data_IF_827843355576
#
_entry.id   IF_827843355576
#
_cell.length_a   1.000
_cell.length_b   1.000
_cell.length_c   1.000
_cell.angle_alpha   90.00
_cell.angle_beta   90.00
_cell.angle_gamma   90.00
#
_symmetry.space_group_name_H-M   'P 1'
#
loop_
_entity.id
_entity.type
_entity.pdbx_description
1 polymer ?
#
# COMPACT_ATOMS: atom_id res chain seq x y z
N UNK A 1 -45.89 -7.76 10.29
CA UNK A 1 -45.25 -8.85 9.59
C UNK A 1 -43.96 -7.95 8.63
N UNK A 2 -43.13 -7.92 9.18
CA UNK A 2 -41.70 -7.03 9.18
C UNK A 2 -40.42 -7.39 9.62
N UNK A 3 -39.55 -8.34 8.81
CA UNK A 3 -38.56 -8.91 8.75
C UNK A 3 -37.21 -7.74 7.99
N UNK A 4 -36.67 -6.94 9.04
CA UNK A 4 -35.69 -6.30 8.61
C UNK A 4 -34.24 -7.50 8.22
N UNK A 5 -34.02 -7.18 7.29
CA UNK A 5 -32.95 -7.95 6.55
C UNK A 5 -31.22 -7.55 7.10
N UNK A 6 -30.83 -7.60 8.49
CA UNK A 6 -29.17 -7.02 8.85
C UNK A 6 -28.27 -7.24 7.79
N UNK A 7 -28.09 -6.62 7.07
CA UNK A 7 -26.58 -6.79 6.72
C UNK A 7 -25.43 -7.33 7.91
N UNK A 8 -25.06 -8.47 7.28
CA UNK A 8 -24.15 -9.09 8.60
C UNK A 8 -22.56 -8.64 7.98
N UNK A 9 -21.93 -7.64 9.27
CA UNK A 9 -20.73 -7.24 9.08
C UNK A 9 -19.27 -8.55 9.36
N UNK A 10 -19.43 -8.24 7.67
CA UNK A 10 -17.98 -9.08 7.61
C UNK A 10 -16.77 -8.56 7.56
N UNK A 11 -16.47 -7.54 9.02
CA UNK A 11 -15.24 -7.24 8.91
C UNK A 11 -14.65 -7.73 10.21
N UNK A 12 -14.48 -9.01 9.38
CA UNK A 12 -13.44 -10.44 10.31
C UNK A 12 -12.84 -10.07 10.68
N UNK A 13 -13.05 -11.61 12.15
CA UNK A 13 -12.66 -11.63 13.53
C UNK A 13 -11.12 -12.10 13.61
N UNK A 14 -10.47 -11.56 14.92
CA UNK A 14 -8.66 -11.37 14.71
C UNK A 14 -8.27 -12.87 15.28
N UNK A 15 -8.12 -13.80 13.85
CA UNK A 15 -6.76 -14.31 14.47
C UNK A 15 -5.14 -14.21 13.46
N UNK A 16 -5.22 -12.85 12.84
CA UNK A 16 -4.28 -12.00 12.28
C UNK A 16 -3.31 -11.72 13.53
N UNK A 17 -3.62 -12.05 14.64
CA UNK A 17 -2.64 -11.46 15.81
C UNK A 17 -1.34 -11.50 16.24
N UNK A 18 -0.76 -12.27 15.51
CA UNK A 18 0.88 -13.05 15.89
C UNK A 18 1.58 -13.20 14.63
N UNK A 19 1.44 -12.35 13.28
CA UNK A 19 2.31 -12.37 12.08
C UNK A 19 2.90 -11.11 12.15
N UNK A 20 2.65 -10.25 12.59
CA UNK A 20 2.82 -8.88 11.94
C UNK A 20 4.62 -8.38 12.74
N UNK A 21 5.33 -9.08 13.24
CA UNK A 21 6.29 -8.27 14.15
C UNK A 21 7.70 -8.58 12.75
N UNK A 22 8.17 -8.72 11.78
CA UNK A 22 9.04 -8.93 11.49
C UNK A 22 9.32 -8.24 9.86
N UNK A 23 7.85 -7.43 9.45
CA UNK A 23 8.19 -7.17 8.55
C UNK A 23 8.87 -6.11 7.31
N UNK A 24 9.34 -4.71 8.37
CA UNK A 24 9.65 -3.88 8.10
C UNK A 24 11.33 -3.48 7.85
N UNK A 25 12.02 -4.64 8.24
CA UNK A 25 13.82 -4.63 7.99
C UNK A 25 14.36 -6.00 7.85
N UNK A 26 13.50 -7.20 8.06
CA UNK A 26 14.35 -8.14 7.65
C UNK A 26 13.21 -9.20 7.78
N UNK A 27 12.25 -9.74 6.77
CA UNK A 27 11.33 -10.33 6.62
C UNK A 27 11.57 -12.08 7.92
N UNK A 28 10.49 -12.01 8.63
CA UNK A 28 9.87 -13.70 9.01
C UNK A 28 8.81 -14.00 9.98
N UNK A 29 7.60 -14.15 9.37
CA UNK A 29 6.98 -15.12 10.56
C UNK A 29 6.17 -16.21 9.78
N UNK A 30 6.22 -17.31 10.58
CA UNK A 30 6.19 -18.65 9.87
C UNK A 30 4.30 -18.87 10.02
N UNK A 31 4.95 -19.83 8.39
CA UNK A 31 4.12 -20.65 8.34
C UNK A 31 2.39 -20.75 8.17
N UNK A 32 1.98 -20.69 7.11
CA UNK A 32 1.04 -21.98 6.49
C UNK A 32 1.17 -22.07 4.89
N UNK A 33 0.64 -23.66 4.93
CA UNK A 33 0.80 -24.07 3.33
C UNK A 33 -0.28 -24.05 2.99
N UNK A 34 -0.55 -23.80 1.21
CA UNK A 34 -1.68 -23.91 0.16
C UNK A 34 -1.46 -23.76 -0.75
N UNK A 35 -0.83 -24.66 -1.71
CA UNK A 35 -1.08 -24.96 -2.96
C UNK A 35 -0.84 -24.28 -3.93
N UNK A 36 0.03 -24.97 -5.31
CA UNK A 36 0.03 -25.07 -6.15
C UNK A 36 -0.24 -24.88 -7.55
N UNK A 37 -0.60 -24.27 -8.29
CA UNK A 37 -0.54 -24.83 -9.71
C UNK A 37 -1.10 -24.01 -10.64
N UNK A 38 -0.27 -23.93 -12.07
CA UNK A 38 -0.96 -23.21 -13.64
C UNK A 38 -0.78 -22.34 -14.19
N UNK A 39 0.77 -22.26 -14.75
CA UNK A 39 0.93 -21.35 -15.54
C UNK A 39 0.23 -21.01 -16.71
N UNK A 40 0.17 -19.81 -16.94
CA UNK A 40 -0.14 -19.05 -18.24
C UNK A 40 0.84 -18.03 -18.21
N UNK A 41 -0.13 -16.73 -19.56
CA UNK A 41 0.85 -15.95 -19.92
C UNK A 41 0.99 -14.91 -18.97
N UNK A 42 2.45 -14.70 -18.31
CA UNK A 42 2.67 -13.43 -17.56
C UNK A 42 1.56 -12.90 -16.93
N UNK A 43 1.15 -14.09 -15.19
CA UNK A 43 0.60 -13.55 -14.05
C UNK A 43 0.96 -12.20 -13.44
N UNK A 44 0.70 -10.85 -13.35
CA UNK A 44 1.37 -9.79 -13.44
C UNK A 44 0.91 -9.66 -11.56
N UNK A 45 -0.15 -10.74 -11.19
CA UNK A 45 -0.43 -10.60 -9.87
C UNK A 45 0.63 -11.68 -9.04
N UNK A 46 1.73 -11.91 -9.57
CA UNK A 46 3.05 -12.92 -9.51
C UNK A 46 4.10 -12.29 -9.01
N UNK A 47 4.32 -12.33 -8.16
CA UNK A 47 6.09 -11.45 -7.99
C UNK A 47 7.13 -12.13 -8.67
N UNK A 48 8.18 -11.18 -9.32
CA UNK A 48 9.09 -11.52 -10.28
C UNK A 48 10.45 -11.13 -9.46
N UNK A 49 11.72 -11.70 -10.09
CA UNK A 49 12.91 -11.65 -9.57
C UNK A 49 13.58 -11.51 -11.10
N UNK A 50 12.98 -11.50 -12.22
CA UNK A 50 13.46 -11.56 -13.59
C UNK A 50 14.52 -10.47 -13.88
N UNK A 51 15.19 -10.55 -14.88
CA UNK A 51 16.02 -9.39 -15.09
C UNK A 51 15.44 -8.17 -15.97
N UNK A 52 13.96 -8.47 -16.82
CA UNK A 52 13.43 -7.67 -17.24
C UNK A 52 12.57 -7.19 -16.50
N UNK A 53 11.95 -7.88 -15.58
CA UNK A 53 11.23 -7.06 -14.33
C UNK A 53 12.38 -5.32 -13.70
N UNK A 54 13.56 -6.44 -13.38
CA UNK A 54 14.61 -5.38 -12.76
C UNK A 54 15.21 -4.07 -13.84
N UNK A 55 15.09 -3.89 -14.90
CA UNK A 55 15.83 -3.14 -15.87
C UNK A 55 14.09 -2.42 -16.53
N UNK A 56 12.89 -2.66 -16.11
CA UNK A 56 12.25 -2.13 -16.30
C UNK A 56 11.71 -1.33 -14.94
N UNK A 57 11.86 -1.75 -14.10
CA UNK A 57 11.93 -0.62 -12.31
C UNK A 57 13.33 0.33 -12.56
N UNK A 58 14.03 -0.19 -12.83
CA UNK A 58 15.30 0.62 -13.19
C UNK A 58 14.98 2.15 -14.26
N UNK A 59 13.95 1.83 -15.32
CA UNK A 59 14.05 2.89 -15.92
C UNK A 59 12.73 3.94 -15.45
N UNK A 60 12.25 2.84 -14.71
CA UNK A 60 11.44 4.23 -13.95
C UNK A 60 11.53 5.24 -12.22
N UNK A 61 13.01 5.14 -12.27
CA UNK A 61 13.37 6.21 -11.94
C UNK A 61 13.84 7.22 -12.33
N UNK A 62 13.04 8.14 -11.35
CA UNK A 62 12.83 9.96 -12.14
C UNK A 62 14.43 9.81 -11.99
N UNK A 63 15.52 10.15 -11.84
CA UNK A 63 16.66 10.05 -12.21
C UNK A 63 17.02 12.09 -12.38
N UNK A 64 15.87 12.42 -12.91
CA UNK A 64 16.26 13.97 -14.11
C UNK A 64 15.43 15.07 -12.57
N UNK A 65 14.53 14.42 -11.57
CA UNK A 65 14.28 14.82 -10.84
C UNK A 65 14.71 14.80 -9.14
N UNK A 66 15.64 13.62 -9.20
CA UNK A 66 16.16 13.44 -8.11
C UNK A 66 17.40 14.54 -8.05
N UNK A 67 17.71 15.04 -6.40
CA UNK A 67 19.09 15.67 -5.40
C UNK A 67 20.34 15.12 -5.94
N UNK A 68 21.35 15.76 -6.18
CA UNK A 68 22.21 15.19 -5.93
C UNK A 68 23.24 14.20 -5.20
N UNK A 69 22.53 14.01 -3.69
CA UNK A 69 22.72 13.05 -2.75
C UNK A 69 21.49 12.06 -2.87
N UNK A 70 20.66 12.13 -3.05
CA UNK A 70 19.84 11.21 -3.45
C UNK A 70 20.04 10.50 -4.80
N UNK A 71 20.60 10.85 -5.90
CA UNK A 71 21.13 10.44 -7.28
C UNK A 71 22.46 9.40 -6.57
N UNK A 72 23.27 9.40 -5.51
CA UNK A 72 24.59 8.71 -4.99
C UNK A 72 23.47 7.57 -4.72
N UNK A 73 22.73 7.79 -3.43
CA UNK A 73 22.55 6.99 -2.43
C UNK A 73 21.92 5.51 -3.83
N UNK A 74 20.86 5.76 -4.77
CA UNK A 74 20.44 4.95 -5.80
C UNK A 74 21.26 4.57 -6.60
N UNK A 75 22.17 5.06 -7.18
CA UNK A 75 23.31 4.89 -7.62
C UNK A 75 24.07 3.57 -7.15
N UNK A 76 24.37 3.79 -5.46
CA UNK A 76 25.05 3.03 -4.91
C UNK A 76 24.27 1.98 -4.44
N UNK A 77 22.93 1.52 -4.29
CA UNK A 77 22.16 0.64 -4.38
C UNK A 77 22.32 -0.01 -5.45
N UNK A 78 21.81 0.32 -6.84
CA UNK A 78 21.80 -0.61 -7.81
C UNK A 78 23.48 -1.26 -8.26
N UNK A 79 23.83 -0.55 -7.87
CA UNK A 79 25.68 -1.21 -8.06
C UNK A 79 25.78 -1.95 -7.00
N UNK A 80 25.41 -2.29 -5.68
CA UNK A 80 25.60 -3.03 -4.82
C UNK A 80 24.25 -3.85 -4.36
N UNK A 81 23.04 -4.20 -5.43
CA UNK A 81 21.64 -4.96 -4.98
C UNK A 81 22.44 -6.32 -4.51
N UNK A 82 22.30 -6.66 -3.53
CA UNK A 82 21.89 -8.42 -3.49
C UNK A 82 20.73 -8.85 -3.61
N UNK A 83 19.79 -9.03 -3.86
CA UNK A 83 18.57 -9.06 -4.13
C UNK A 83 17.43 -7.93 -4.53
N UNK A 84 17.12 -8.63 -5.74
CA UNK A 84 16.10 -7.12 -6.22
C UNK A 84 14.88 -8.75 -6.37
N UNK A 85 13.64 -7.42 -6.27
CA UNK A 85 12.21 -8.40 -5.96
C UNK A 85 11.03 -7.32 -6.43
N UNK A 86 10.22 -7.52 -7.60
CA UNK A 86 9.29 -7.47 -7.68
C UNK A 86 8.22 -7.95 -6.55
N UNK A 87 7.05 -7.22 -6.31
CA UNK A 87 6.34 -7.47 -5.71
C UNK A 87 5.10 -7.56 -6.18
N UNK A 88 3.92 -8.52 -5.68
CA UNK A 88 2.73 -8.90 -6.67
C UNK A 88 1.69 -7.27 -7.21
N UNK A 89 1.41 -7.34 -7.80
CA UNK A 89 0.39 -6.23 -8.18
C UNK A 89 -0.79 -6.21 -7.32
N UNK A 90 -1.23 -5.34 -6.46
CA UNK A 90 -2.64 -5.03 -6.03
C UNK A 90 -3.35 -4.21 -6.43
N UNK A 91 -4.55 -4.38 -6.29
CA UNK A 91 -5.62 -3.28 -6.76
C UNK A 91 -6.71 -3.38 -5.08
N UNK A 92 -7.01 -2.28 -5.04
CA UNK A 92 -7.95 -2.17 -4.10
C UNK A 92 -8.71 -0.54 -4.36
N UNK A 93 -9.95 -0.62 -4.32
CA UNK A 93 -10.65 0.62 -4.22
C UNK A 93 -10.38 1.90 -3.04
N UNK A 94 -10.13 2.44 -3.00
CA UNK A 94 -9.97 3.32 -2.22
C UNK A 94 -10.24 5.06 -2.61
N UNK A 95 -10.79 5.54 -1.67
CA UNK A 95 -10.73 7.23 -1.99
C UNK A 95 -9.08 8.01 -2.79
N UNK A 96 -8.43 8.57 -4.03
CA UNK A 96 -7.48 9.11 -4.18
C UNK A 96 -6.46 9.58 -3.41
N UNK A 97 -7.04 10.19 -2.52
CA UNK A 97 -6.52 11.77 -1.87
C UNK A 97 -6.28 11.05 0.00
N UNK A 98 -7.33 10.15 0.14
CA UNK A 98 -6.89 9.40 1.12
C UNK A 98 -5.69 8.55 1.17
N UNK A 99 -5.72 7.53 -0.03
CA UNK A 99 -4.58 6.68 -0.30
C UNK A 99 -3.22 7.29 -0.23
N UNK A 100 -3.35 8.33 -1.09
CA UNK A 100 -2.14 9.20 -1.42
C UNK A 100 -1.55 9.87 -0.29
N UNK A 101 -2.24 10.61 0.56
CA UNK A 101 -2.10 11.07 2.01
C UNK A 101 -1.71 9.90 2.93
N UNK A 102 -2.00 8.40 2.92
CA UNK A 102 -1.62 7.82 3.77
C UNK A 102 0.12 6.79 3.29
N UNK A 103 0.28 6.90 2.07
CA UNK A 103 1.26 6.35 0.88
C UNK A 103 2.59 7.58 0.97
N UNK A 104 2.08 8.89 1.48
CA UNK A 104 3.02 10.17 1.52
C UNK A 104 3.28 10.05 3.22
N UNK A 105 2.84 9.25 3.50
CA UNK A 105 2.44 9.51 5.32
C UNK A 105 3.01 8.09 6.00
N UNK A 106 3.84 7.16 6.02
CA UNK A 106 3.96 6.10 6.34
C UNK A 106 3.92 5.83 7.82
N UNK A 107 4.19 7.05 8.56
CA UNK A 107 4.30 6.89 10.11
C UNK A 107 3.09 7.09 10.29
N UNK A 108 1.96 7.54 9.86
CA UNK A 108 0.17 7.32 10.33
C UNK A 108 0.02 5.89 9.92
N UNK A 109 0.78 5.62 8.86
CA UNK A 109 0.25 3.69 9.05
C UNK A 109 0.64 3.13 10.33
N UNK A 110 1.91 3.62 10.73
CA UNK A 110 2.70 2.56 11.39
C UNK A 110 1.98 2.99 12.71
N UNK A 111 1.70 3.92 13.21
CA UNK A 111 0.94 4.37 13.73
C UNK A 111 0.04 4.03 14.53
N UNK A 112 -1.32 3.33 13.22
CA UNK A 112 -2.36 3.16 13.16
C UNK A 112 -2.30 1.70 13.67
N UNK A 113 -1.08 0.80 13.12
CA UNK A 113 -1.12 -0.44 13.63
C UNK A 113 -0.64 -0.91 14.98
N UNK A 114 0.52 0.45 15.76
CA UNK A 114 0.64 0.41 16.68
C UNK A 114 -0.64 0.70 17.81
N UNK A 115 -1.41 1.60 17.52
CA UNK A 115 -2.72 1.92 18.16
C UNK A 115 -3.51 0.47 18.57
N UNK A 116 -3.60 0.14 16.79
CA UNK A 116 -5.04 -1.10 17.34
C UNK A 116 -3.98 -2.43 17.29
N UNK A 117 -3.25 -2.42 18.06
CA UNK A 117 -2.04 -3.29 18.68
C UNK A 117 -1.74 -4.73 18.20
N UNK A 118 -1.60 -4.23 16.63
CA UNK A 118 -1.30 -4.75 15.14
C UNK A 118 0.61 -5.09 14.94
N UNK A 119 1.35 -4.09 15.08
CA UNK A 119 2.59 -4.66 15.48
C UNK A 119 3.18 -3.53 16.65
N UNK A 120 4.24 -3.80 17.03
CA UNK A 120 5.13 -3.07 17.54
C UNK A 120 6.20 -2.27 17.12
N UNK A 121 5.92 -2.69 15.48
CA UNK A 121 7.02 -1.31 14.94
C UNK A 121 6.39 0.01 14.97
N UNK A 122 7.82 0.53 15.12
CA UNK A 122 7.27 1.99 15.70
C UNK A 122 8.15 3.06 14.46
N UNK A 123 7.54 4.23 14.44
CA UNK A 123 8.12 5.10 13.16
C UNK A 123 7.62 6.50 13.38
N UNK A 124 9.27 6.80 13.55
CA UNK A 124 8.98 8.49 14.19
C UNK A 124 9.61 9.31 13.10
N UNK A 125 8.98 10.28 12.79
CA UNK A 125 10.10 11.21 11.96
C UNK A 125 10.26 12.35 12.64
N UNK A 126 12.07 12.26 11.96
CA UNK A 126 12.77 13.26 12.12
C UNK A 126 12.59 14.51 11.24
N UNK A 127 12.26 14.23 10.19
CA UNK A 127 12.54 15.54 9.40
C UNK A 127 11.33 15.58 8.43
N UNK A 128 10.83 16.19 7.56
CA UNK A 128 9.95 16.21 6.46
C UNK A 128 9.89 14.83 5.83
N UNK A 129 10.84 14.42 5.18
CA UNK A 129 10.97 13.36 4.45
C UNK A 129 12.06 12.34 4.61
N UNK A 130 12.37 12.06 6.16
CA UNK A 130 13.25 10.91 7.19
C UNK A 130 12.40 10.42 8.55
N UNK A 131 12.30 9.27 8.22
CA UNK A 131 11.82 8.33 9.64
C UNK A 131 13.06 7.17 10.12
N UNK A 132 12.71 7.73 11.37
CA UNK A 132 13.31 6.37 12.41
C UNK A 132 12.43 5.65 12.63
N UNK A 133 12.69 4.24 12.36
CA UNK A 133 12.18 3.01 12.50
C UNK A 133 13.20 2.10 13.64
N UNK A 134 12.48 1.62 14.48
CA UNK A 134 12.34 0.46 15.46
C UNK A 134 11.36 -0.08 15.76
N UNK A 135 11.83 -1.41 15.89
CA UNK A 135 10.69 -2.78 17.01
C UNK A 135 11.51 -3.02 17.94
N UNK A 136 10.92 -3.90 18.61
CA UNK A 136 10.96 -4.84 19.69
C UNK A 136 11.75 -6.33 19.73
N UNK A 137 12.20 -6.07 18.40
CA UNK A 137 12.86 -7.96 18.35
C UNK A 137 14.22 -7.40 17.21
N UNK A 138 14.54 -6.10 17.46
CA UNK A 138 16.29 -5.69 16.82
C UNK A 138 16.07 -5.25 15.76
N UNK A 139 15.37 -4.58 15.08
CA UNK A 139 15.25 -3.41 14.17
C UNK A 139 15.72 -2.34 14.36
N UNK A 140 17.04 -1.65 13.70
CA UNK A 140 16.79 -0.41 14.00
C UNK A 140 17.02 0.37 12.32
N UNK A 141 16.39 1.61 12.22
CA UNK A 141 17.28 1.76 11.14
C UNK A 141 16.71 3.25 10.40
N UNK A 142 16.21 3.64 9.31
CA UNK A 142 16.05 4.78 8.87
C UNK A 142 15.12 4.81 7.60
N UNK A 143 14.36 5.53 7.30
CA UNK A 143 13.67 5.67 5.72
C UNK A 143 13.30 6.74 5.12
N UNK A 144 13.87 6.85 4.35
CA UNK A 144 14.02 8.78 3.61
C UNK A 144 13.30 8.71 2.21
N UNK A 145 12.30 9.31 2.36
CA UNK A 145 11.85 9.77 0.99
C UNK A 145 12.97 10.90 0.22
N UNK A 146 13.32 10.12 -1.65
CA UNK A 146 14.11 10.33 -2.45
C UNK A 146 13.10 11.16 -3.12
N UNK A 147 12.10 10.32 -3.69
CA UNK A 147 10.77 11.45 -4.78
C UNK A 147 9.74 11.16 -4.50
N UNK A 148 8.88 12.08 -4.59
CA UNK A 148 7.15 11.30 -4.37
C UNK A 148 6.45 12.32 -5.49
N UNK A 149 5.26 11.62 -6.00
CA UNK A 149 4.37 11.94 -7.12
C UNK A 149 3.19 11.59 -6.62
N UNK A 150 2.10 11.49 -7.23
CA UNK A 150 0.60 10.93 -7.31
C UNK A 150 1.04 9.66 -7.64
N UNK A 151 1.65 8.99 -8.78
CA UNK A 151 2.01 7.94 -9.13
C UNK A 151 3.30 7.38 -9.37
N UNK A 152 4.25 7.50 -8.34
CA UNK A 152 5.47 7.35 -8.01
C UNK A 152 6.05 7.57 -6.46
N UNK A 153 6.38 6.45 -5.92
CA UNK A 153 7.40 7.16 -4.70
C UNK A 153 8.96 5.97 -4.80
N UNK A 154 9.50 6.83 -3.92
CA UNK A 154 10.77 6.07 -4.33
C UNK A 154 11.41 6.23 -2.80
N UNK A 155 12.05 5.64 -2.08
CA UNK A 155 12.00 5.97 -0.76
C UNK A 155 13.51 5.11 -0.15
N UNK A 156 14.49 5.22 0.14
CA UNK A 156 15.56 4.77 0.59
C UNK A 156 15.90 4.33 1.75
N UNK A 157 16.19 2.70 2.56
CA UNK A 157 16.34 2.39 3.67
C UNK A 157 17.92 1.89 4.26
N UNK A 158 17.90 2.63 5.19
CA UNK A 158 19.23 2.00 5.95
C UNK A 158 18.97 1.66 7.57
N UNK A 159 19.29 0.77 7.76
CA UNK A 159 19.01 -0.16 8.90
C UNK A 159 20.18 -1.64 9.42
N UNK A 160 19.95 -2.15 10.31
CA UNK A 160 20.66 -3.30 10.68
C UNK A 160 19.47 -4.03 12.12
N UNK A 161 19.50 -5.15 11.41
CA UNK A 161 18.67 -6.00 12.55
C UNK A 161 19.50 -7.05 13.70
N UNK A 162 19.42 -6.48 14.73
CA UNK A 162 20.38 -7.52 15.91
C UNK A 162 19.04 -8.09 16.35
N UNK A 163 18.94 -9.48 16.05
CA UNK A 163 17.73 -10.45 17.16
C UNK A 163 17.91 -11.67 16.72
N UNK A 164 17.63 -12.52 17.41
CA UNK A 164 17.72 -14.00 17.25
C UNK A 164 17.26 -14.59 16.21
N UNK A 165 17.17 -14.16 15.00
CA UNK A 165 16.77 -15.04 13.98
C UNK A 165 17.88 -15.44 13.26
N UNK A 166 18.75 -14.60 13.42
CA UNK A 166 19.79 -14.88 12.30
C UNK A 166 21.48 -15.02 13.22
N UNK A 167 21.16 -14.56 14.68
CA UNK A 167 22.13 -14.87 15.27
C UNK A 167 23.38 -13.98 15.46
N UNK A 168 23.45 -13.27 14.22
CA UNK A 168 24.36 -12.00 13.94
C UNK A 168 23.96 -11.27 13.84
N UNK A 169 24.40 -9.50 13.81
CA UNK A 169 24.10 -8.43 13.11
C UNK A 169 24.17 -8.34 11.84
N UNK A 170 22.77 -8.04 11.10
CA UNK A 170 23.10 -7.77 9.32
C UNK A 170 22.84 -6.18 9.26
N UNK A 171 23.29 -5.97 8.60
CA UNK A 171 23.43 -4.09 7.79
C UNK A 171 22.74 -4.34 6.48
N UNK A 172 21.71 -3.64 6.17
CA UNK A 172 20.76 -3.62 4.61
C UNK A 172 20.73 -2.01 4.54
N UNK A 173 20.69 -2.23 3.14
CA UNK A 173 20.44 -1.16 2.22
C UNK A 173 19.93 -1.01 1.27
N UNK A 174 18.52 0.05 0.83
CA UNK A 174 18.21 -0.46 -0.19
C UNK A 174 17.11 0.59 -0.70
N UNK A 175 16.87 0.58 -1.54
CA UNK A 175 15.31 1.52 -2.44
C UNK A 175 14.61 1.01 -2.58
N UNK A 176 13.10 1.60 -2.14
CA UNK A 176 11.74 0.77 -2.67
C UNK A 176 11.39 1.44 -3.60
N UNK A 177 10.39 1.68 -4.79
CA UNK A 177 9.82 2.30 -5.69
C UNK A 177 8.31 1.42 -5.88
N UNK A 178 7.02 2.60 -5.12
CA UNK A 178 6.09 2.07 -5.74
C UNK A 178 5.61 2.64 -6.15
N UNK A 179 5.12 1.97 -7.47
CA UNK A 179 4.13 2.58 -8.48
C UNK A 179 2.41 2.85 -8.09
N UNK A 180 2.10 3.72 -8.42
CA UNK A 180 0.25 3.75 -8.02
C UNK A 180 -0.35 4.45 -9.57
N UNK A 181 -0.86 3.47 -9.91
CA UNK A 181 -2.01 3.76 -10.86
C UNK A 181 -3.66 3.54 -10.24
N UNK A 182 -4.29 5.09 -10.80
CA UNK A 182 -5.35 4.97 -10.86
C UNK A 182 -6.54 5.16 -11.65
N UNK A 183 -7.82 4.36 -11.82
CA UNK A 183 -8.29 3.97 -12.48
C UNK A 183 -9.86 4.80 -11.91
N UNK A 184 -10.67 5.25 -13.23
CA UNK A 184 -12.15 5.59 -12.16
C UNK A 184 -13.03 3.96 -12.83
N UNK A 185 -13.96 3.48 -12.30
CA UNK A 185 -14.90 2.39 -12.50
C UNK A 185 -16.28 3.24 -12.65
N UNK A 186 -17.00 2.76 -13.63
CA UNK A 186 -18.55 2.95 -14.10
C UNK A 186 -19.56 3.90 -13.24
N UNK A 187 -19.24 3.16 -11.92
CA UNK A 187 -20.28 3.36 -10.51
C UNK A 187 -19.34 4.62 -10.23
N UNK A 188 -18.31 5.57 -10.37
CA UNK A 188 -17.61 6.41 -10.14
C UNK A 188 -16.86 6.26 -8.99
N UNK A 189 -16.16 5.11 -8.22
CA UNK A 189 -15.10 4.39 -7.70
C UNK A 189 -14.28 4.51 -7.90
N UNK A 190 -12.97 4.70 -7.59
CA UNK A 190 -11.53 4.72 -7.36
C UNK A 190 -10.54 3.55 -7.37
N UNK A 191 -10.19 2.75 -8.19
CA UNK A 191 -9.25 1.20 -8.08
C UNK A 191 -7.83 2.19 -8.20
N UNK A 192 -7.27 1.51 -7.20
CA UNK A 192 -5.54 1.91 -7.29
C UNK A 192 -4.92 0.83 -7.28
N UNK A 193 -4.45 0.75 -8.12
CA UNK A 193 -3.12 -0.44 -8.79
C UNK A 193 -2.25 -0.16 -8.09
N UNK A 194 -0.95 -1.03 -7.22
CA UNK A 194 0.19 -0.81 -6.80
C UNK A 194 0.73 -1.80 -6.87
N UNK A 195 2.29 -1.03 -7.30
CA UNK A 195 3.11 -2.27 -7.55
C UNK A 195 4.71 -1.68 -6.61
N UNK A 196 5.21 -2.54 -6.31
CA UNK A 196 6.10 -2.61 -5.37
C UNK A 196 7.60 -2.99 -5.90
N UNK A 197 8.69 -2.05 -6.89
CA UNK A 197 10.08 -2.74 -7.14
C UNK A 197 10.78 -2.48 -5.84
N UNK A 198 11.59 -4.08 -5.34
CA UNK A 198 12.77 -3.45 -3.96
C UNK A 198 14.06 -3.77 -4.31
N UNK A 199 15.13 -3.04 -4.05
CA UNK A 199 16.39 -3.04 -4.49
C UNK A 199 16.95 -2.92 -3.12
N UNK A 200 17.92 -4.36 -2.67
CA UNK A 200 18.57 -4.40 -1.14
C UNK A 200 19.67 -4.64 -1.80
N UNK A 201 21.02 -3.92 -0.75
CA UNK A 201 22.24 -4.99 -0.43
C UNK A 201 22.12 -5.25 1.12
N UNK A 202 22.06 -6.74 0.95
CA UNK A 202 22.48 -6.74 2.65
C UNK A 202 23.82 -7.21 2.95
N UNK A 203 24.44 -6.58 3.56
CA UNK A 203 26.07 -6.89 3.47
C UNK A 203 26.15 -8.10 4.39
N UNK A 204 27.32 -8.30 3.85
CA UNK A 204 27.92 -10.21 4.64
C UNK A 204 28.39 -10.15 5.53
N UNK A 205 27.48 -10.30 6.89
CA UNK A 205 28.14 -10.06 8.33
C UNK A 205 28.64 -11.52 8.74
N UNK A 206 29.33 -12.29 8.46
CA UNK A 206 30.12 -13.52 8.96
C UNK A 206 29.40 -15.02 8.23
N UNK A 207 30.18 -15.55 7.23
CA UNK A 207 30.04 -16.96 6.68
C UNK A 207 29.40 -17.15 5.95
N UNK A 208 29.72 -16.81 4.43
CA UNK A 208 29.39 -17.98 3.30
C UNK A 208 27.82 -18.02 2.97
N UNK A 209 26.68 -17.86 3.69
CA UNK A 209 25.46 -18.21 3.62
C UNK A 209 24.34 -17.55 3.19
N UNK A 210 24.55 -16.43 2.62
CA UNK A 210 23.32 -15.62 2.02
C UNK A 210 22.96 -15.09 0.54
N UNK A 211 23.22 -15.92 -0.35
CA UNK A 211 22.64 -15.52 -1.55
C UNK A 211 21.35 -17.14 -1.89
N UNK A 212 22.03 -17.99 -2.01
CA UNK A 212 21.39 -19.31 -2.80
C UNK A 212 19.78 -19.86 -1.72
N UNK A 213 20.12 -19.65 -0.46
CA UNK A 213 19.47 -20.47 0.77
C UNK A 213 18.47 -19.86 1.39
N UNK A 214 18.42 -18.29 1.67
CA UNK A 214 16.95 -17.31 2.38
C UNK A 214 16.63 -16.14 1.31
N UNK A 215 17.12 -16.34 0.52
CA UNK A 215 16.20 -15.35 -0.91
C UNK A 215 14.83 -16.11 -1.30
N UNK A 216 14.36 -17.23 -1.32
CA UNK A 216 13.48 -17.87 -1.66
C UNK A 216 12.56 -17.30 -0.43
N UNK A 217 12.62 -17.40 1.21
CA UNK A 217 12.45 -17.11 1.97
C UNK A 217 11.66 -15.51 2.14
N UNK A 218 13.00 -14.85 1.96
CA UNK A 218 13.01 -13.61 2.23
C UNK A 218 11.93 -12.71 1.13
N UNK A 219 11.70 -13.42 -0.20
CA UNK A 219 11.07 -13.10 -1.52
C UNK A 219 9.78 -12.87 -0.65
N UNK A 220 9.17 -14.60 0.01
CA UNK A 220 7.95 -14.77 0.27
C UNK A 220 7.23 -13.89 1.48
N UNK A 221 8.40 -13.58 1.92
CA UNK A 221 7.84 -12.78 3.44
C UNK A 221 7.87 -11.30 2.73
N UNK A 222 8.41 -10.47 2.09
CA UNK A 222 8.20 -9.51 0.75
C UNK A 222 6.98 -9.62 0.52
N UNK A 223 6.22 -10.40 -0.11
CA UNK A 223 5.28 -10.26 -1.23
C UNK A 223 4.38 -10.32 -0.01
N UNK A 224 4.09 -11.40 1.13
CA UNK A 224 3.04 -11.11 1.97
C UNK A 224 3.33 -9.88 2.84
N UNK A 225 3.69 -8.89 3.17
CA UNK A 225 4.09 -7.62 4.03
C UNK A 225 3.49 -6.92 3.15
N UNK A 226 3.81 -7.17 1.54
CA UNK A 226 2.99 -5.93 0.78
C UNK A 226 1.34 -6.18 0.73
N UNK A 227 1.06 -7.11 0.26
CA UNK A 227 -0.31 -7.64 0.14
C UNK A 227 -1.22 -7.66 1.36
N UNK A 228 -0.09 -7.77 2.89
CA UNK A 228 -1.23 -7.16 4.18
C UNK A 228 -0.92 -6.27 4.28
N UNK A 229 -0.01 -4.88 3.98
CA UNK A 229 -0.31 -4.04 4.04
C UNK A 229 -0.95 -2.99 3.04
N UNK A 230 -1.16 -3.45 1.68
CA UNK A 230 -2.15 -3.02 0.67
C UNK A 230 -3.45 -3.90 1.24
N UNK A 231 -3.67 -4.77 1.96
CA UNK A 231 -5.07 -5.33 2.19
C UNK A 231 -5.79 -4.45 3.58
N UNK A 232 -4.35 -3.85 4.26
CA UNK A 232 -4.95 -2.92 5.53
C UNK A 232 -5.07 -1.50 4.87
N UNK A 233 -4.65 -0.84 4.44
CA UNK A 233 -4.78 0.22 3.24
C UNK A 233 -6.45 0.24 2.80
N UNK A 234 -6.72 -0.82 2.18
CA UNK A 234 -8.44 -0.93 1.68
C UNK A 234 -9.19 -1.20 2.75
N UNK A 235 -8.46 -2.05 3.86
CA UNK A 235 -9.99 -1.84 5.36
C UNK A 235 -9.89 -0.50 5.78
N UNK A 236 -8.48 0.54 5.91
CA UNK A 236 -8.63 1.51 6.16
C UNK A 236 -9.68 2.84 5.41
N UNK A 237 -9.45 2.32 4.38
CA UNK A 237 -10.42 3.31 3.06
C UNK A 237 -11.45 3.37 3.96
N UNK A 238 -12.28 1.52 3.26
CA UNK A 238 -13.72 1.21 3.62
C UNK A 238 -13.73 1.76 4.78
N UNK A 239 -13.49 1.83 5.88
CA UNK A 239 -13.81 2.15 7.00
C UNK A 239 -14.18 3.87 7.47
N UNK A 240 -12.50 4.77 6.35
CA UNK A 240 -12.94 6.03 6.24
C UNK A 240 -14.72 6.41 5.79
N UNK A 241 -15.13 5.39 4.93
CA UNK A 241 -16.34 5.62 4.39
C UNK A 241 -17.28 5.85 4.98
N UNK A 242 -16.92 4.60 5.66
CA UNK A 242 -18.74 4.10 6.56
C UNK A 242 -18.85 4.45 7.84
N UNK A 243 -17.65 4.81 8.98
CA UNK A 243 -16.95 4.97 9.93
C UNK A 243 -16.62 6.29 10.26
N UNK A 244 -17.04 7.33 10.02
CA UNK A 244 -16.32 8.88 9.75
C UNK A 244 -16.08 9.16 11.90
N UNK A 245 -16.71 8.91 12.39
CA UNK A 245 -16.66 8.82 14.13
C UNK A 245 -15.78 8.31 14.41
N UNK A 246 -15.50 6.57 14.22
CA UNK A 246 -14.38 5.42 14.24
C UNK A 246 -13.48 6.36 13.99
N UNK A 247 -12.90 6.78 12.72
CA UNK A 247 -12.24 7.72 11.93
C UNK A 247 -10.93 8.68 12.96
N UNK A 248 -12.24 9.55 13.22
CA UNK A 248 -12.06 10.81 14.03
C UNK A 248 -11.54 10.48 15.36
N UNK A 249 -11.75 9.30 15.73
CA UNK A 249 -11.57 8.65 17.80
C UNK A 249 -10.27 7.99 17.01
N UNK A 250 -9.60 7.56 15.98
CA UNK A 250 -8.65 6.67 15.70
C UNK A 250 -7.56 8.13 15.53
N UNK A 251 -7.70 8.89 14.42
CA UNK A 251 -6.53 10.35 14.79
C UNK A 251 -6.09 10.52 15.73
N UNK A 252 -7.18 11.00 16.78
CA UNK A 252 -7.16 11.08 18.07
C UNK A 252 -5.76 10.69 18.85
N UNK A 253 -5.50 9.14 18.65
CA UNK A 253 -5.07 8.25 19.40
C UNK A 253 -3.51 8.34 19.19
N UNK A 254 -3.26 9.09 17.27
CA UNK A 254 -2.40 8.99 17.07
C UNK A 254 -1.23 9.62 17.88
N UNK A 255 -0.33 9.10 19.00
CA UNK A 255 0.49 9.55 19.55
C UNK A 255 1.97 10.29 18.97
N UNK A 256 2.25 9.72 18.08
CA UNK A 256 3.46 9.50 17.66
C UNK A 256 3.62 10.42 15.88
N UNK A 257 2.19 10.87 15.80
CA UNK A 257 1.93 11.79 14.14
C UNK A 257 1.89 13.73 14.79
N UNK A 258 2.46 14.02 13.80
CA UNK A 258 2.35 15.84 14.09
C UNK A 258 0.55 16.05 14.19
N UNK A 259 0.30 16.99 15.19
CA UNK A 259 -1.46 17.17 15.26
C UNK A 259 -1.66 17.49 13.77
N UNK A 260 -0.96 18.37 13.11
CA UNK A 260 -1.75 18.91 11.71
C UNK A 260 -1.74 17.69 11.05
N UNK A 261 -0.60 16.84 10.87
CA UNK A 261 -1.18 15.39 10.44
C UNK A 261 -2.77 14.22 10.53
N UNK A 262 -2.16 14.52 11.38
CA UNK A 262 -4.00 13.82 12.42
C UNK A 262 -5.36 14.30 11.55
N UNK A 263 -5.09 15.66 12.20
CA UNK A 263 -6.07 16.23 11.65
C UNK A 263 -6.25 16.04 10.40
N UNK A 264 -5.31 16.16 8.94
CA UNK A 264 -5.19 15.88 7.81
C UNK A 264 -6.19 14.64 7.52
N UNK A 265 -5.94 13.69 8.25
CA UNK A 265 -6.43 12.31 8.45
C UNK A 265 -7.97 12.30 8.42
N UNK A 266 -8.04 12.46 9.14
CA UNK A 266 -9.76 12.85 9.76
C UNK A 266 -10.47 14.02 8.40
N UNK A 267 -9.91 14.84 8.37
CA UNK A 267 -10.68 15.96 7.23
C UNK A 267 -10.49 14.80 6.32
N UNK A 268 -9.36 14.15 5.88
CA UNK A 268 -9.41 13.04 4.32
C UNK A 268 -10.66 12.22 4.72
N UNK A 269 -10.51 11.50 5.62
CA UNK A 269 -11.58 10.14 6.01
C UNK A 269 -13.30 11.05 5.60
N UNK A 270 -13.34 12.29 6.28
CA UNK A 270 -14.44 13.01 6.55
C UNK A 270 -14.89 13.27 4.39
N UNK A 271 -14.41 13.83 3.83
CA UNK A 271 -14.35 14.33 2.69
C UNK A 271 -14.75 12.28 1.56
N UNK A 272 -13.66 11.62 2.04
CA UNK A 272 -13.73 10.71 1.24
C UNK A 272 -15.33 9.87 1.71
N UNK A 273 -15.69 9.66 2.81
CA UNK A 273 -17.62 9.34 2.93
C UNK A 273 -18.43 9.91 2.87
N UNK A 274 -18.13 11.52 2.20
CA UNK A 274 -19.39 12.56 1.90
C UNK A 274 -19.35 11.94 0.05
N UNK A 275 -18.04 11.45 -0.54
CA UNK A 275 -18.12 11.03 -1.86
C UNK A 275 -18.48 10.00 -2.07
N UNK A 276 -18.00 8.85 -1.19
CA UNK A 276 -18.99 7.83 -1.02
C UNK A 276 -20.35 7.66 -1.22
N UNK A 277 -21.01 8.74 -0.63
CA UNK A 277 -22.36 8.95 -0.31
C UNK A 277 -22.89 9.41 -1.49
N UNK A 278 -22.30 10.52 -1.81
CA UNK A 278 -22.07 10.91 -3.54
C UNK A 278 -22.62 9.98 -4.54
N UNK A 279 -22.00 8.97 -4.58
CA UNK A 279 -21.86 8.10 -5.65
C UNK A 279 -22.73 6.81 -5.10
N UNK A 280 -23.12 6.60 -4.06
CA UNK A 280 -24.47 5.69 -3.50
C UNK A 280 -25.79 6.20 -3.26
N UNK A 281 -26.11 7.66 -3.60
CA UNK A 281 -27.16 8.22 -4.10
C UNK A 281 -27.57 7.91 -5.11
N UNK A 282 -28.83 7.14 -5.48
CA UNK A 282 -29.50 6.71 -6.50
C UNK A 282 -29.92 8.33 -7.43
N UNK A 283 -28.66 7.98 -8.33
CA UNK A 283 -28.54 8.65 -9.83
C UNK A 283 -30.51 9.10 -10.43
N UNK A 284 -31.08 10.37 -9.91
CA UNK A 284 -32.32 10.81 -11.13
C UNK A 284 -32.35 9.44 -12.29
N UNK A 285 -32.75 8.52 -12.08
CA UNK A 285 -33.46 7.74 -13.13
C UNK A 285 -34.09 9.18 -13.83
N UNK A 286 -34.34 8.76 -15.38
CA UNK A 286 -35.13 9.63 -15.81
C UNK A 286 -36.34 8.49 -15.63
N UNK A 287 -37.75 9.64 -15.02
CA UNK A 287 -38.89 9.11 -15.02
C UNK A 287 -39.14 8.56 -16.39
N UNK A 288 -38.90 7.45 -17.11
CA UNK A 288 -40.28 7.19 -17.89
C UNK A 288 -41.70 7.52 -17.62
N UNK A 289 -41.94 8.92 -18.28
CA UNK A 289 -43.18 8.88 -17.72
C UNK A 289 -44.05 8.17 -19.20
N UNK A 290 -44.67 7.25 -18.80
CA UNK A 290 -45.59 6.58 -19.29
C UNK A 290 -46.88 7.15 -20.70
N UNK A 291 -47.42 8.53 -19.78
CA UNK A 291 -48.13 9.40 -19.90
C UNK A 291 -47.32 10.80 -20.65
N UNK A 292 -46.45 10.90 -20.87
CA UNK A 292 -45.92 11.72 -21.58
C UNK A 292 -46.64 12.84 -23.60
N UNK A 293 -46.91 13.68 -23.46
CA UNK A 293 -48.13 13.72 -24.88
C UNK A 293 -47.39 13.20 -25.68
N UNK A 294 -47.76 12.52 -26.56
CA UNK A 294 -47.10 11.63 -27.62
C UNK A 294 -47.79 12.48 -28.72
N UNK A 295 -46.24 13.33 -29.22
CA UNK A 295 -46.10 14.03 -30.25
C UNK A 295 -46.58 13.59 -31.24
N UNK A 296 -47.92 14.29 -32.37
CA UNK A 296 -48.31 14.12 -32.96
C UNK A 296 -47.76 13.40 -34.66
N UNK A 297 -48.49 12.29 -34.78
CA UNK A 297 -48.08 12.07 -36.58
C UNK A 297 -47.51 13.17 -37.78
N UNK A 298 -46.20 12.55 -37.90
CA UNK A 298 -45.93 13.37 -38.95
C UNK A 298 -46.49 12.62 -40.10
N UNK A 299 -47.59 13.01 -40.87
CA UNK A 299 -48.02 13.16 -42.01
C UNK A 299 -47.19 13.52 -43.16
N UNK A 300 -46.69 12.16 -44.08
CA UNK A 300 -45.49 12.40 -45.02
C UNK A 300 -46.61 13.15 -46.41
N UNK A 301 -45.73 13.75 -47.28
CA UNK A 301 -46.39 14.42 -48.46
C UNK A 301 -46.93 13.36 -49.24
N UNK A 302 -48.07 13.14 -49.85
CA UNK A 302 -48.76 12.67 -51.32
C UNK A 302 -47.74 13.16 -52.14
N UNK A 303 -47.33 12.21 -52.91
CA UNK A 303 -46.62 12.55 -54.48
C UNK A 303 -47.59 11.99 -55.12
N UNK A 304 -47.58 12.91 -56.04
CA UNK A 304 -48.09 13.51 -57.19
C UNK A 304 -46.98 13.53 -58.28
#
# INVERSE_FOLDING_TARGET
>A
MVRSIASRDSCIRPRWLRVMLTAAALGLVQGTWADENTFGPGDLTRASTSRAARDEAMRAIPWDRLRPDARQKVEWVLANTSVFRRLPIRIIQCDPDLYLFLVHNPDVVVNIWEVLGVSHLAMRRHSPDTYQVTDDIGTVGTLEILYRSRDLQLAYVDGTYNGPMFGHRIRGRGIMLLRSHYAREADGRCLITSQLDAFMNIEPGGAEFLTKTFQPVVGKIADTNFQQSVGFLACLCRTAEVNQAGMARLAAKLGRVPPEVRQRLAELSQLAAQRASQISAPGDVPTFDPDGPRTAERRGPSLK
#
